data_IF_528291612357
#
_entry.id   IF_528291612357
#
_cell.length_a   1.000
_cell.length_b   1.000
_cell.length_c   1.000
_cell.angle_alpha   90.00
_cell.angle_beta   90.00
_cell.angle_gamma   90.00
#
_symmetry.space_group_name_H-M   'P 1'
#
loop_
_entity.id
_entity.type
_entity.pdbx_description
1 polymer ?
#
# COMPACT_ATOMS: atom_id res chain seq x y z
N UNK A 1 8.95 2.05 -19.58
CA UNK A 1 7.63 1.33 -18.21
C UNK A 1 6.95 2.39 -17.76
N UNK A 2 5.84 2.57 -17.46
CA UNK A 2 5.41 3.25 -16.21
C UNK A 2 6.23 2.98 -15.11
N UNK A 3 5.89 4.70 -14.37
CA UNK A 3 6.59 4.52 -12.35
C UNK A 3 5.59 4.86 -11.95
N UNK A 4 5.29 3.51 -10.91
CA UNK A 4 4.22 3.94 -9.92
C UNK A 4 4.63 4.40 -8.54
N UNK A 5 4.36 5.18 -7.99
CA UNK A 5 5.45 6.03 -6.67
C UNK A 5 4.57 5.26 -5.73
N UNK A 6 4.72 4.36 -5.08
CA UNK A 6 4.23 3.77 -3.50
C UNK A 6 4.32 4.63 -2.55
N UNK A 7 3.43 4.99 -2.02
CA UNK A 7 3.00 5.61 -0.79
C UNK A 7 2.65 4.73 0.19
N UNK A 8 2.93 5.02 1.88
CA UNK A 8 2.07 4.04 2.96
C UNK A 8 2.05 4.92 4.18
N UNK A 9 0.91 5.30 4.94
CA UNK A 9 1.08 6.00 6.19
C UNK A 9 1.01 5.08 7.32
N UNK A 10 0.92 5.79 8.12
CA UNK A 10 0.60 4.62 9.85
C UNK A 10 -0.58 4.99 10.37
N UNK A 11 -1.04 3.84 11.03
CA UNK A 11 -1.92 4.12 12.06
C UNK A 11 -2.44 5.35 13.28
N UNK A 12 -1.53 5.34 13.21
CA UNK A 12 -1.26 6.07 14.69
C UNK A 12 -1.14 7.76 15.09
N UNK A 13 -0.87 8.17 13.71
CA UNK A 13 -1.21 9.52 13.70
C UNK A 13 -2.69 10.20 12.76
N UNK A 14 -2.88 11.25 13.59
CA UNK A 14 -3.62 12.57 12.54
C UNK A 14 -2.41 13.01 11.44
N UNK A 15 -1.58 12.73 11.47
CA UNK A 15 -0.15 13.26 10.03
C UNK A 15 -0.16 12.62 9.16
N UNK A 16 -0.76 12.84 8.30
CA UNK A 16 -0.39 11.70 6.85
C UNK A 16 0.84 12.08 6.11
N UNK A 17 1.70 11.78 6.96
CA UNK A 17 2.81 11.95 6.68
C UNK A 17 3.71 11.10 5.88
N UNK A 18 3.74 10.60 4.26
CA UNK A 18 4.05 9.34 4.33
C UNK A 18 5.21 8.57 4.81
N UNK A 19 5.48 7.28 5.37
CA UNK A 19 6.40 6.78 6.05
C UNK A 19 7.27 6.52 5.03
N UNK A 20 6.84 6.12 3.62
CA UNK A 20 8.08 5.84 2.45
C UNK A 20 7.36 6.36 1.32
N UNK A 21 8.32 6.49 0.81
CA UNK A 21 8.31 7.03 -0.98
C UNK A 21 8.85 5.61 -1.56
N UNK A 22 8.71 5.19 -2.77
CA UNK A 22 9.13 3.87 -3.44
C UNK A 22 8.73 4.31 -4.50
N UNK A 23 10.02 4.31 -5.81
CA UNK A 23 9.35 4.12 -7.08
C UNK A 23 9.32 2.46 -7.73
N UNK A 24 8.40 2.60 -8.65
CA UNK A 24 8.19 0.88 -9.01
C UNK A 24 7.92 1.03 -10.76
N UNK A 25 8.88 0.77 -11.21
CA UNK A 25 9.18 0.94 -12.65
C UNK A 25 8.17 -0.38 -13.14
N UNK A 26 6.69 -0.84 -13.46
CA UNK A 26 5.71 -1.76 -13.76
C UNK A 26 5.23 -1.83 -15.37
N UNK A 27 4.79 -2.55 -15.94
CA UNK A 27 4.42 -2.44 -17.32
C UNK A 27 2.41 -1.82 -17.10
N UNK A 28 2.29 -2.36 -16.12
CA UNK A 28 0.91 -2.21 -15.50
C UNK A 28 0.52 -1.57 -13.94
N UNK A 29 -0.58 -1.52 -13.65
CA UNK A 29 -0.94 -1.12 -11.85
C UNK A 29 -0.90 -3.04 -11.64
N UNK A 30 -1.83 -3.73 -11.95
CA UNK A 30 -1.32 -4.76 -11.47
C UNK A 30 -0.15 -5.55 -11.06
N UNK A 31 1.10 -5.27 -11.94
CA UNK A 31 2.48 -5.68 -11.84
C UNK A 31 2.96 -4.94 -10.74
N UNK A 32 2.35 -4.22 -10.79
CA UNK A 32 3.39 -2.61 -9.56
C UNK A 32 2.35 -3.10 -8.43
N UNK A 33 1.35 -3.43 -8.39
CA UNK A 33 0.39 -3.99 -6.96
C UNK A 33 1.12 -5.55 -6.70
N UNK A 34 1.96 -6.60 -7.62
CA UNK A 34 2.44 -7.78 -7.66
C UNK A 34 3.86 -7.63 -6.46
N UNK A 35 4.40 -6.40 -7.24
CA UNK A 35 5.37 -6.08 -6.55
C UNK A 35 6.03 -5.76 -5.47
N UNK A 36 4.67 -4.45 -4.92
CA UNK A 36 4.53 -4.07 -3.73
C UNK A 36 3.86 -5.46 -2.79
N UNK A 37 3.18 -6.32 -2.86
CA UNK A 37 3.30 -7.45 -1.99
C UNK A 37 4.20 -8.39 -1.81
N UNK A 38 4.87 -9.08 -3.31
CA UNK A 38 6.05 -9.70 -3.04
C UNK A 38 6.91 -9.03 -1.90
N UNK A 39 6.83 -8.13 -1.73
CA UNK A 39 7.86 -7.19 -0.44
C UNK A 39 7.13 -6.80 0.68
N UNK A 40 5.69 -7.40 1.04
CA UNK A 40 4.90 -6.70 2.13
C UNK A 40 6.05 -6.94 3.27
N UNK A 41 6.48 -7.90 3.68
CA UNK A 41 7.84 -7.70 4.82
C UNK A 41 8.43 -6.20 4.95
N UNK A 42 8.89 -6.03 3.77
CA UNK A 42 9.69 -4.71 3.56
C UNK A 42 8.92 -2.93 3.65
N UNK A 43 8.09 -3.16 3.05
CA UNK A 43 6.67 -2.41 2.87
C UNK A 43 6.10 -2.22 3.79
N UNK A 44 5.69 -2.79 4.45
CA UNK A 44 4.56 -2.93 5.50
C UNK A 44 5.18 -3.26 6.41
N UNK A 45 5.80 -2.74 7.19
CA UNK A 45 6.23 -2.52 8.89
C UNK A 45 4.96 -2.34 9.76
N UNK A 46 5.42 -2.46 10.96
CA UNK A 46 4.27 -2.62 11.93
C UNK A 46 3.83 -1.91 12.30
N UNK A 47 3.57 -0.45 11.87
CA UNK A 47 2.96 0.26 12.07
C UNK A 47 1.98 0.86 10.96
N UNK A 48 2.21 0.61 9.08
CA UNK A 48 1.70 0.76 8.46
C UNK A 48 0.10 0.73 8.47
N UNK A 49 -0.63 1.54 8.18
CA UNK A 49 -1.93 1.07 8.47
C UNK A 49 -2.65 1.25 6.85
N UNK A 50 -2.21 2.31 5.82
CA UNK A 50 -2.57 2.18 4.21
C UNK A 50 -1.23 2.00 3.73
N UNK A 51 -1.44 1.74 2.40
CA UNK A 51 -0.43 1.66 1.49
C UNK A 51 -0.95 2.73 0.06
N UNK A 52 -0.55 2.86 -0.80
CA UNK A 52 -1.22 3.62 -2.29
C UNK A 52 -0.06 3.26 -3.43
N UNK A 53 -0.81 3.07 -4.61
CA UNK A 53 0.14 3.61 -5.59
C UNK A 53 -0.54 4.85 -6.15
N UNK A 54 0.49 5.79 -6.84
CA UNK A 54 0.17 6.82 -7.44
C UNK A 54 0.99 6.88 -9.09
N UNK A 55 0.17 6.93 -10.04
CA UNK A 55 1.00 7.48 -11.41
C UNK A 55 1.59 8.52 -11.18
N UNK A 56 2.53 8.74 -12.62
CA UNK A 56 2.99 9.80 -12.74
C UNK A 56 2.54 11.03 -13.03
N UNK A 57 1.21 10.98 -13.21
CA UNK A 57 -0.13 11.94 -13.07
C UNK A 57 -0.66 12.59 -11.67
N UNK A 58 -0.20 12.06 -11.00
CA UNK A 58 -0.56 12.12 -9.12
C UNK A 58 -1.59 11.25 -9.34
N UNK A 59 -2.21 10.73 -10.35
CA UNK A 59 -3.30 9.69 -9.56
C UNK A 59 -2.78 8.82 -8.55
N UNK A 60 -4.15 8.17 -7.78
CA UNK A 60 -4.15 7.22 -7.13
C UNK A 60 -4.38 6.08 -7.76
N UNK A 61 -4.28 4.94 -7.72
CA UNK A 61 -4.70 4.01 -9.35
C UNK A 61 -4.76 2.59 -8.32
N UNK A 62 -4.42 2.53 -7.09
CA UNK A 62 -4.64 1.36 -6.52
C UNK A 62 -4.22 1.46 -4.82
N UNK A 63 -4.64 1.15 -3.84
CA UNK A 63 -4.43 0.99 -2.45
C UNK A 63 -4.85 -0.33 -1.80
N UNK A 64 -4.24 -0.14 -0.53
CA UNK A 64 -4.38 -1.10 0.30
C UNK A 64 -4.43 -0.74 1.59
N UNK A 65 -5.72 -0.77 2.10
CA UNK A 65 -5.80 -0.87 4.03
C UNK A 65 -5.73 -1.97 4.60
N UNK A 66 -4.54 -1.55 5.38
CA UNK A 66 -4.17 -2.44 6.67
C UNK A 66 -4.61 -1.98 7.57
N UNK A 67 -5.42 -1.58 8.08
CA UNK A 67 -6.04 -1.15 9.30
C UNK A 67 -7.13 -2.65 9.44
N UNK A 68 -6.80 -3.60 9.68
CA UNK A 68 -7.14 -4.60 10.68
C UNK A 68 -8.17 -3.95 11.91
N UNK A 69 -9.73 -3.73 11.27
CA UNK A 69 -10.33 -4.59 12.76
C UNK A 69 -9.99 -6.13 12.33
N UNK A 70 -9.75 -6.81 12.85
CA UNK A 70 -9.63 -8.24 13.30
C UNK A 70 -11.33 -9.17 13.23
N UNK A 71 -10.90 -9.10 11.15
CA UNK A 71 -12.52 -9.30 10.84
C UNK A 71 -12.43 -10.93 11.67
N UNK A 72 -13.38 -10.86 12.75
CA UNK A 72 -13.44 -11.93 13.62
C UNK A 72 -15.10 -12.44 12.43
N UNK A 73 -14.44 -13.12 11.05
CA UNK A 73 -16.05 -14.27 10.33
C UNK A 73 -15.59 -15.63 11.30
N UNK A 74 -16.25 -15.32 12.01
CA UNK A 74 -17.07 -15.94 13.26
C UNK A 74 -17.59 -16.76 12.38
N UNK A 75 -17.17 -18.21 11.44
CA UNK A 75 -17.72 -18.85 10.58
C UNK A 75 -18.44 -19.66 11.76
N UNK A 76 -20.17 -19.36 11.75
CA UNK A 76 -20.69 -20.14 11.91
C UNK A 76 -21.12 -21.43 11.68
N UNK A 77 -20.31 -22.70 12.29
CA UNK A 77 -20.84 -23.97 12.18
C UNK A 77 -22.01 -24.46 12.49
#
# INVERSE_FOLDING_TARGET
MPIYRLLSASRDRSDAVPLRDLSIEAPTVRHAAARVLGRADEVFRGCTGEAWLVAEDGARVWSLSLDGEETDLLVRA
#
